data_IF_639562395125
#
_entry.id   IF_639562395125
#
_cell.length_a   1.000
_cell.length_b   1.000
_cell.length_c   1.000
_cell.angle_alpha   90.00
_cell.angle_beta   90.00
_cell.angle_gamma   90.00
#
_symmetry.space_group_name_H-M   'P 1'
#
loop_
_entity.id
_entity.type
_entity.pdbx_description
1 polymer ?
#
# COMPACT_ATOMS: atom_id res chain seq x y z
N UNK A 1 4.49 17.48 -2.18
CA UNK A 1 5.06 16.11 -1.79
C UNK A 1 5.10 15.12 -2.31
N UNK A 2 4.25 14.62 -3.65
CA UNK A 2 4.52 14.13 -4.32
C UNK A 2 6.08 13.59 -5.02
N UNK A 3 6.69 14.57 -5.48
CA UNK A 3 7.86 15.32 -5.85
C UNK A 3 8.96 14.38 -5.16
N UNK A 4 8.65 14.32 -3.93
CA UNK A 4 9.43 14.04 -2.83
C UNK A 4 9.85 12.73 -2.02
N UNK A 5 8.92 12.19 -2.28
CA UNK A 5 8.31 10.75 -2.36
C UNK A 5 8.80 9.69 -3.29
N UNK A 6 8.35 10.08 -4.43
CA UNK A 6 9.19 9.53 -5.59
C UNK A 6 10.86 9.57 -5.72
N UNK A 7 11.46 10.77 -5.31
CA UNK A 7 12.75 10.97 -5.23
C UNK A 7 13.48 10.73 -4.16
N UNK A 8 13.01 10.51 -2.91
CA UNK A 8 13.47 9.70 -1.74
C UNK A 8 13.48 7.93 -2.25
N UNK A 9 12.79 7.49 -2.74
CA UNK A 9 12.57 6.14 -3.37
C UNK A 9 13.72 5.91 -4.62
N UNK A 10 13.72 6.59 -5.54
CA UNK A 10 14.62 6.67 -6.63
C UNK A 10 16.12 7.37 -6.20
N UNK A 11 16.49 7.96 -5.54
CA UNK A 11 17.95 8.14 -5.29
C UNK A 11 19.13 7.37 -4.72
N UNK A 12 18.18 6.42 -3.60
CA UNK A 12 19.00 5.57 -2.98
C UNK A 12 18.62 4.37 -2.65
N UNK A 13 18.62 2.88 -2.99
CA UNK A 13 17.95 1.81 -3.03
C UNK A 13 17.64 1.19 -1.38
N UNK A 14 18.51 1.91 -0.38
CA UNK A 14 18.67 1.79 1.19
C UNK A 14 18.01 2.92 1.88
N UNK A 15 17.21 3.40 1.41
CA UNK A 15 16.30 4.52 1.91
C UNK A 15 14.49 3.88 1.79
N UNK A 16 14.09 3.64 2.74
CA UNK A 16 13.01 2.98 2.94
C UNK A 16 11.92 4.33 3.56
N UNK A 17 10.73 4.36 3.16
CA UNK A 17 9.73 5.71 3.47
C UNK A 17 8.96 4.89 4.31
N UNK A 18 8.58 5.23 5.89
CA UNK A 18 7.46 5.36 6.16
C UNK A 18 6.55 6.36 6.70
N UNK A 19 5.27 6.41 6.31
CA UNK A 19 4.10 7.28 6.31
C UNK A 19 3.29 7.67 7.57
N UNK A 20 3.00 8.41 8.14
CA UNK A 20 1.97 8.58 8.92
C UNK A 20 0.88 9.88 8.36
N UNK A 21 -0.28 9.36 8.66
CA UNK A 21 -1.37 10.03 7.51
C UNK A 21 -2.12 10.88 8.97
N UNK A 22 -2.16 12.57 8.67
CA UNK A 22 -3.33 13.11 9.96
C UNK A 22 -4.32 13.72 8.75
N UNK A 23 -5.72 13.31 9.84
CA UNK A 23 -6.93 13.90 8.89
C UNK A 23 -7.03 15.20 9.55
N UNK A 24 -7.18 15.60 8.20
CA UNK A 24 -7.30 17.56 7.99
C UNK A 24 -8.42 17.66 8.70
N UNK A 25 -8.11 18.96 9.95
CA UNK A 25 -9.08 19.29 10.83
C UNK A 25 -10.42 19.87 10.43
N UNK A 26 -10.66 20.09 8.91
CA UNK A 26 -10.90 20.79 7.95
C UNK A 26 -12.07 19.38 7.56
N UNK A 27 -12.28 18.13 7.52
CA UNK A 27 -13.09 17.19 7.10
C UNK A 27 -14.20 16.68 7.75
N UNK A 28 -14.18 17.41 8.81
CA UNK A 28 -15.35 17.02 10.03
C UNK A 28 -16.84 17.58 9.51
N UNK A 29 -16.59 18.58 8.61
CA UNK A 29 -18.10 18.97 7.56
C UNK A 29 -18.14 18.85 6.76
N UNK A 30 -17.92 17.90 5.82
CA UNK A 30 -17.55 17.67 4.55
C UNK A 30 -17.81 16.25 4.15
N UNK A 31 -19.43 16.19 4.49
CA UNK A 31 -19.49 14.53 3.70
C UNK A 31 -19.26 14.57 2.33
N UNK A 32 -18.74 15.27 1.69
CA UNK A 32 -18.69 14.94 0.08
C UNK A 32 -17.58 14.26 -0.04
N UNK A 33 -16.79 13.59 0.69
CA UNK A 33 -15.13 12.60 1.08
C UNK A 33 -16.05 11.55 0.98
N UNK A 34 -17.16 10.96 1.79
CA UNK A 34 -17.92 10.22 1.97
C UNK A 34 -18.18 9.67 0.62
N UNK A 35 -19.24 10.66 -0.08
CA UNK A 35 -19.75 10.47 -1.28
C UNK A 35 -18.71 10.47 -2.35
N UNK A 36 -17.35 11.11 -2.31
CA UNK A 36 -16.33 10.39 -3.32
C UNK A 36 -16.12 9.19 -3.14
N UNK A 37 -15.90 8.51 -2.18
CA UNK A 37 -14.92 7.22 -1.57
C UNK A 37 -16.68 5.67 -2.22
N UNK A 38 -17.84 6.48 -1.87
CA UNK A 38 -19.21 5.62 -1.51
C UNK A 38 -18.93 5.43 -2.92
N UNK A 39 -18.78 6.65 -3.91
CA UNK A 39 -19.24 6.53 -5.25
C UNK A 39 -18.21 5.91 -6.01
N UNK A 40 -17.43 5.37 -5.85
CA UNK A 40 -16.20 4.26 -6.60
C UNK A 40 -16.71 2.83 -5.77
N UNK A 41 -17.47 2.89 -5.19
CA UNK A 41 -17.43 1.08 -4.47
C UNK A 41 -19.05 1.13 -4.20
N UNK A 42 -20.13 1.66 -5.19
CA UNK A 42 -21.56 1.54 -5.29
C UNK A 42 -21.34 0.59 -6.27
N UNK A 43 -20.85 0.75 -7.41
CA UNK A 43 -20.74 0.44 -8.74
C UNK A 43 -20.32 0.05 -9.77
N UNK A 44 -18.18 -0.55 -9.15
CA UNK A 44 -17.62 -1.37 -9.48
C UNK A 44 -16.79 -2.30 -8.66
N UNK A 45 -16.89 -3.76 -8.59
CA UNK A 45 -15.92 -4.50 -7.77
C UNK A 45 -14.43 -4.40 -8.24
N UNK A 46 -14.02 -3.43 -8.19
CA UNK A 46 -12.60 -2.78 -8.56
C UNK A 46 -11.11 -3.76 -7.52
N UNK A 47 -10.92 -4.89 -8.53
CA UNK A 47 -9.76 -5.68 -8.29
C UNK A 47 -8.69 -5.39 -8.52
N UNK A 48 -7.63 -5.28 -7.52
CA UNK A 48 -6.30 -4.64 -7.66
C UNK A 48 -5.59 -6.35 -7.44
N UNK A 49 -4.34 -6.37 -8.35
CA UNK A 49 -3.42 -7.89 -8.24
C UNK A 49 -2.01 -6.71 -8.07
N UNK A 50 -0.98 -7.01 -6.64
CA UNK A 50 -0.07 -6.88 -6.23
C UNK A 50 0.51 -7.85 -6.78
N UNK A 51 2.32 -7.69 -7.14
CA UNK A 51 3.41 -8.43 -7.88
C UNK A 51 4.25 -8.07 -6.47
N UNK A 52 4.80 -8.48 -6.02
CA UNK A 52 5.67 -8.55 -4.57
C UNK A 52 5.05 -8.26 -3.56
N UNK A 53 3.56 -8.64 -3.00
CA UNK A 53 2.77 -8.32 -2.09
C UNK A 53 3.18 -8.85 -0.52
N UNK A 54 4.29 -9.62 -0.27
CA UNK A 54 4.89 -10.03 0.96
C UNK A 54 5.70 -9.21 1.42
N UNK A 55 6.22 -8.24 0.33
CA UNK A 55 6.79 -7.43 0.89
C UNK A 55 6.20 -6.28 1.85
N UNK A 56 6.74 -5.70 2.95
CA UNK A 56 6.15 -5.14 4.03
C UNK A 56 5.32 -3.38 3.48
N UNK A 57 5.82 -2.97 2.66
CA UNK A 57 5.16 -2.05 2.37
C UNK A 57 4.31 -2.34 1.60
N UNK A 58 4.03 -3.52 0.46
CA UNK A 58 3.60 -3.56 -0.71
C UNK A 58 2.24 -4.01 -0.13
N UNK A 59 2.42 -5.25 1.24
CA UNK A 59 1.77 -5.98 2.16
C UNK A 59 0.87 -4.73 3.00
N UNK A 60 1.46 -3.22 3.61
CA UNK A 60 0.47 -2.49 3.90
C UNK A 60 -0.36 -1.78 2.75
N UNK A 61 0.04 -1.30 1.32
CA UNK A 61 -0.66 -1.24 0.63
C UNK A 61 -2.09 -2.21 0.39
N UNK A 62 -1.83 -3.52 0.33
CA UNK A 62 -2.49 -4.46 0.13
C UNK A 62 -3.95 -3.99 1.23
N UNK A 63 -3.41 -3.77 2.62
CA UNK A 63 -4.11 -3.86 3.54
C UNK A 63 -4.79 -2.48 3.36
N UNK A 64 -4.48 -1.17 3.46
CA UNK A 64 -5.12 -0.06 3.03
C UNK A 64 -6.32 -0.23 2.02
N UNK A 65 -5.58 -0.95 0.40
CA UNK A 65 -7.03 -0.97 -0.33
C UNK A 65 -7.81 -1.99 0.15
N UNK A 66 -7.78 -3.06 0.86
CA UNK A 66 -8.88 -3.66 1.29
C UNK A 66 -9.65 -3.58 2.02
N UNK A 67 -8.79 -2.30 3.06
CA UNK A 67 -9.65 -1.68 4.28
C UNK A 67 -10.68 -0.62 3.36
N UNK A 68 -10.62 -0.07 2.03
CA UNK A 68 -11.21 0.76 1.02
C UNK A 68 -12.29 0.42 0.59
N UNK A 69 -12.61 -1.44 1.12
CA UNK A 69 -13.75 -2.32 0.39
C UNK A 69 -13.44 -2.59 -1.52
N UNK A 70 -11.69 -2.53 -1.56
CA UNK A 70 -11.19 -2.68 -2.75
C UNK A 70 -10.92 -4.29 -3.35
N UNK A 71 -10.95 -5.23 -3.58
CA UNK A 71 -10.74 -6.60 -4.05
C UNK A 71 -9.36 -6.80 -4.19
N UNK A 72 -9.06 -7.53 -3.43
CA UNK A 72 -7.01 -7.74 -3.65
C UNK A 72 -6.40 -8.95 -3.62
N UNK A 73 -5.90 -9.27 -4.75
CA UNK A 73 -5.16 -10.24 -4.76
C UNK A 73 -3.42 -9.71 -4.77
N UNK A 74 -2.91 -11.12 -4.87
CA UNK A 74 -0.98 -10.81 -4.87
C UNK A 74 -0.40 -11.77 -5.05
N UNK A 75 0.79 -11.72 -5.57
CA UNK A 75 2.11 -13.09 -5.99
C UNK A 75 2.87 -12.53 -5.18
N UNK A 76 3.71 -13.60 -4.34
CA UNK A 76 5.54 -13.40 -4.09
C UNK A 76 6.26 -14.57 -4.48
N UNK A 77 7.24 -13.80 -4.68
CA UNK A 77 8.46 -15.21 -4.76
C UNK A 77 8.36 -16.22 -3.46
N UNK A 78 8.33 -15.44 -2.49
CA UNK A 78 8.30 -16.51 -1.29
C UNK A 78 7.14 -15.82 -0.41
N UNK A 79 5.98 -17.21 -0.16
CA UNK A 79 4.70 -16.45 0.50
C UNK A 79 4.88 -17.41 1.96
N UNK A 80 5.47 -16.28 3.13
CA UNK A 80 5.57 -17.10 4.18
C UNK A 80 5.75 -16.35 5.47
N UNK A 81 5.24 -16.71 6.69
CA UNK A 81 4.78 -15.57 7.83
C UNK A 81 6.00 -15.18 8.02
N UNK A 82 5.97 -13.29 8.93
CA UNK A 82 4.52 -13.27 9.52
C UNK A 82 3.40 -12.10 8.26
N UNK A 83 3.89 -11.70 7.05
CA UNK A 83 3.47 -11.15 6.49
C UNK A 83 1.73 -12.29 5.52
N UNK A 84 2.54 -13.51 5.53
CA UNK A 84 1.49 -13.81 4.51
C UNK A 84 0.48 -14.46 5.56
N UNK A 85 0.40 -14.44 6.70
CA UNK A 85 -0.78 -14.78 7.68
C UNK A 85 -1.54 -13.47 7.89
N UNK A 86 -0.79 -12.40 8.00
CA UNK A 86 -1.86 -11.03 8.01
C UNK A 86 -2.54 -10.92 6.80
N UNK A 87 -1.80 -10.72 5.43
CA UNK A 87 -2.71 -11.04 4.37
C UNK A 87 -3.55 -11.99 4.28
N UNK A 88 -3.50 -13.04 4.65
CA UNK A 88 -4.40 -14.04 4.42
C UNK A 88 -5.44 -14.04 5.74
N UNK A 89 -5.74 -13.18 6.95
CA UNK A 89 -6.26 -13.26 7.61
C UNK A 89 -7.50 -11.61 7.49
N UNK A 90 -6.62 -11.18 6.35
CA UNK A 90 -7.34 -9.87 5.47
C UNK A 90 -8.50 -10.31 4.77
N UNK A 91 -8.01 -11.69 4.05
CA UNK A 91 -8.84 -12.15 3.38
C UNK A 91 -8.67 -11.74 1.92
N UNK A 92 -7.09 -11.55 1.97
CA UNK A 92 -6.33 -11.54 0.25
C UNK A 92 -5.76 -12.63 -0.17
N UNK A 93 -6.22 -12.83 -1.43
CA UNK A 93 -5.68 -14.08 -2.12
C UNK A 93 -4.54 -14.07 -2.14
N UNK A 94 -2.93 -14.85 -2.12
CA UNK A 94 -1.61 -15.03 -1.99
C UNK A 94 -1.29 -15.95 -2.94
N UNK A 95 -0.70 -15.99 -3.92
CA UNK A 95 0.04 -16.78 -5.00
C UNK A 95 1.37 -16.87 -4.58
N UNK A 96 2.08 -17.73 -4.88
CA UNK A 96 3.20 -17.76 -4.93
C UNK A 96 3.98 -18.27 -6.59
N UNK A 97 5.18 -17.26 -6.54
CA UNK A 97 5.81 -17.43 -7.90
C UNK A 97 5.06 -16.20 -8.98
N UNK A 98 5.96 -15.83 -10.02
CA UNK A 98 5.11 -14.94 -10.53
C UNK A 98 4.73 -15.65 -12.32
N UNK A 99 3.67 -16.60 -12.53
CA UNK A 99 3.51 -17.62 -13.24
C UNK A 99 2.26 -16.63 -14.37
N UNK A 100 2.77 -16.00 -16.05
CA UNK A 100 1.87 -15.09 -16.23
C UNK A 100 0.40 -15.86 -16.50
N UNK A 101 -0.11 -17.17 -16.37
CA UNK A 101 -1.28 -17.60 -16.06
C UNK A 101 -2.27 -16.80 -14.83
N UNK A 102 -1.42 -16.39 -14.08
CA UNK A 102 -2.53 -15.32 -12.95
C UNK A 102 -3.06 -14.07 -13.62
N UNK A 103 -2.60 -14.09 -14.90
CA UNK A 103 -3.29 -12.71 -15.80
C UNK A 103 -4.82 -13.03 -16.07
N UNK A 104 -4.93 -14.47 -16.15
CA UNK A 104 -6.86 -14.95 -16.40
C UNK A 104 -7.83 -14.52 -15.43
N UNK A 105 -7.54 -14.47 -14.31
CA UNK A 105 -8.29 -14.30 -13.90
C UNK A 105 -8.75 -13.07 -13.84
N UNK A 106 -7.90 -11.84 -14.13
CA UNK A 106 -8.34 -10.74 -14.61
C UNK A 106 -8.85 -9.82 -14.03
N UNK A 107 -7.62 -8.85 -13.60
CA UNK A 107 -7.67 -7.81 -12.48
C UNK A 107 -7.84 -6.56 -13.50
N UNK A 108 -8.25 -5.09 -12.82
CA UNK A 108 -8.29 -3.95 -13.46
C UNK A 108 -7.18 -3.41 -12.78
N UNK A 109 -5.96 -3.63 -12.16
CA UNK A 109 -5.00 -2.85 -12.02
C UNK A 109 -3.99 -3.55 -11.43
N UNK A 110 -2.56 -3.69 -12.03
CA UNK A 110 -1.67 -4.35 -11.83
C UNK A 110 -0.63 -3.70 -11.05
N UNK A 111 0.04 -3.45 -9.59
CA UNK A 111 0.36 -3.23 -8.60
C UNK A 111 2.07 -3.27 -8.56
N UNK A 112 2.93 -2.81 -8.91
CA UNK A 112 4.08 -3.80 -9.45
C UNK A 112 5.40 -2.91 -8.25
N UNK A 113 5.42 -4.14 -7.57
CA UNK A 113 6.31 -3.66 -6.08
C UNK A 113 8.02 -3.41 -6.81
N UNK A 114 8.69 -2.98 -6.09
CA UNK A 114 10.16 -2.32 -5.54
C UNK A 114 11.00 -3.24 -6.29
N UNK A 115 10.76 -4.55 -5.56
CA UNK A 115 11.78 -5.63 -5.83
C UNK A 115 11.62 -5.91 -7.20
N UNK A 116 10.50 -5.67 -8.17
CA UNK A 116 10.05 -6.43 -9.09
C UNK A 116 10.89 -5.59 -10.42
N UNK A 117 11.74 -5.96 -11.49
CA UNK A 117 12.32 -5.52 -12.34
C UNK A 117 11.95 -6.47 -13.48
N UNK A 118 12.55 -5.55 -14.83
CA UNK A 118 12.39 -6.13 -16.05
C UNK A 118 13.01 -7.73 -15.93
N UNK A 119 12.35 -8.63 -16.97
CA UNK A 119 12.80 -10.08 -16.60
C UNK A 119 11.85 -11.12 -15.84
N UNK A 120 11.36 -10.53 -14.80
CA UNK A 120 10.03 -10.75 -14.49
C UNK A 120 9.09 -11.51 -15.60
N UNK A 121 8.78 -12.79 -15.56
CA UNK A 121 7.77 -13.19 -16.27
C UNK A 121 6.33 -12.72 -16.40
N UNK A 122 5.51 -12.78 -15.00
CA UNK A 122 4.24 -12.18 -15.06
C UNK A 122 4.61 -10.50 -15.09
N UNK A 123 5.77 -9.78 -15.16
CA UNK A 123 5.69 -8.03 -15.38
C UNK A 123 5.76 -7.94 -17.06
N UNK A 124 6.73 -8.70 -17.61
CA UNK A 124 6.99 -9.01 -19.12
C UNK A 124 5.72 -9.60 -19.72
N UNK A 125 4.57 -10.36 -19.14
CA UNK A 125 3.20 -10.40 -19.92
C UNK A 125 2.39 -9.17 -20.10
N UNK A 126 2.41 -8.30 -18.29
CA UNK A 126 1.79 -6.88 -18.45
C UNK A 126 1.70 -6.23 -18.90
N UNK A 127 3.09 -5.69 -19.46
CA UNK A 127 3.98 -5.05 -20.32
C UNK A 127 3.36 -5.62 -21.65
N UNK A 128 3.39 -6.94 -22.52
CA UNK A 128 3.14 -7.08 -23.66
C UNK A 128 1.56 -7.03 -23.63
N UNK A 129 0.96 -7.45 -22.91
CA UNK A 129 -0.53 -7.26 -23.21
C UNK A 129 -1.41 -5.93 -23.19
N UNK A 130 -0.14 -5.14 -22.49
CA UNK A 130 -1.07 -3.47 -22.58
C UNK A 130 -2.06 -3.07 -21.52
N UNK A 131 -1.81 -3.97 -20.28
CA UNK A 131 -2.37 -3.94 -19.32
C UNK A 131 -2.32 -2.78 -18.37
N UNK A 132 -3.28 -2.53 -17.47
CA UNK A 132 -3.17 -1.15 -16.57
C UNK A 132 -2.15 -1.63 -15.43
N UNK A 133 -1.03 -0.54 -15.20
CA UNK A 133 -0.46 -0.91 -14.45
C UNK A 133 0.40 0.78 -13.45
N UNK A 134 0.32 0.27 -12.48
CA UNK A 134 1.02 1.86 -11.79
C UNK A 134 2.10 0.71 -10.38
N UNK A 135 2.76 2.03 -10.34
CA UNK A 135 3.68 1.66 -9.22
C UNK A 135 2.87 1.99 -7.58
N UNK A 136 3.53 0.88 -6.13
CA UNK A 136 2.72 1.11 -5.27
C UNK A 136 2.92 2.51 -5.21
N UNK A 137 4.17 2.99 -4.62
CA UNK A 137 3.93 4.57 -4.42
C UNK A 137 3.24 5.42 -4.57
N UNK A 138 3.27 5.70 -6.45
CA UNK A 138 2.12 6.45 -7.17
C UNK A 138 0.59 5.67 -7.16
N UNK A 139 0.52 4.60 -6.28
CA UNK A 139 -1.02 3.92 -6.26
C UNK A 139 -1.64 4.99 -4.60
N UNK A 140 -0.49 4.82 -3.96
CA UNK A 140 -0.53 5.29 -2.43
C UNK A 140 -0.80 6.56 -2.23
N UNK A 141 -0.27 7.57 -3.44
CA UNK A 141 -0.26 8.53 -3.66
C UNK A 141 -1.73 9.22 -4.14
N UNK A 142 -2.36 8.77 -4.88
CA UNK A 142 -3.20 9.04 -6.15
C UNK A 142 -5.16 8.98 -5.21
N UNK A 143 -4.77 7.37 -4.29
CA UNK A 143 -6.02 6.86 -3.34
C UNK A 143 -6.26 7.37 -2.02
N UNK A 144 -4.67 7.64 -1.47
CA UNK A 144 -4.48 7.62 0.10
C UNK A 144 -4.12 8.91 0.14
N UNK A 145 -3.14 9.43 -0.09
CA UNK A 145 -2.15 10.74 0.44
C UNK A 145 -3.19 11.72 0.11
N UNK A 146 -3.80 11.47 -1.54
CA UNK A 146 -4.22 12.89 -1.75
C UNK A 146 -5.24 14.01 -0.18
N UNK A 147 -5.87 15.31 -0.49
CA UNK A 147 -6.05 15.79 0.29
C UNK A 147 -5.60 15.56 1.50
N UNK A 148 -4.14 14.54 2.65
CA UNK A 148 -4.42 14.39 3.68
C UNK A 148 -2.68 14.93 3.89
N UNK A 149 -2.79 15.42 5.45
CA UNK A 149 -1.54 15.79 5.71
C UNK A 149 -0.57 14.75 5.79
N UNK A 150 0.64 14.63 5.53
CA UNK A 150 1.68 13.47 5.38
C UNK A 150 3.03 13.63 6.39
N UNK A 151 3.35 12.75 7.10
CA UNK A 151 4.25 12.89 8.08
C UNK A 151 5.38 11.60 7.44
N UNK A 152 5.87 12.18 7.04
CA UNK A 152 7.60 11.13 5.86
C UNK A 152 8.45 10.68 7.18
N UNK A 153 8.74 9.59 7.40
CA UNK A 153 10.00 9.67 7.99
C UNK A 153 10.80 8.47 7.03
N UNK A 154 12.31 9.35 6.72
CA UNK A 154 12.74 8.82 6.16
C UNK A 154 14.62 8.87 6.63
N UNK A 155 14.98 7.46 6.60
CA UNK A 155 16.54 6.96 6.71
C UNK A 155 16.64 5.86 6.80
N UNK A 156 18.08 5.46 6.83
CA UNK A 156 18.40 4.17 6.89
C UNK A 156 18.47 3.45 8.18
N UNK A 157 18.64 3.79 9.09
CA UNK A 157 18.10 3.25 10.37
C UNK A 157 17.11 4.48 11.64
N UNK A 158 16.15 3.30 12.05
CA UNK A 158 15.19 3.92 13.03
C UNK A 158 13.63 4.20 12.77
N UNK A 159 13.78 4.20 11.50
CA UNK A 159 12.33 4.49 11.01
C UNK A 159 11.44 4.37 11.25
N UNK A 160 11.17 2.50 11.23
CA UNK A 160 9.80 1.90 12.17
C UNK A 160 9.85 2.56 13.79
N UNK A 161 10.90 2.25 14.40
CA UNK A 161 10.67 2.66 15.85
C UNK A 161 10.78 4.58 16.02
N UNK A 162 11.04 5.26 15.17
CA UNK A 162 10.18 6.57 15.11
C UNK A 162 9.17 7.08 14.61
N UNK A 163 8.52 6.35 13.23
CA UNK A 163 7.12 6.28 13.21
C UNK A 163 6.37 5.79 14.12
N UNK A 164 6.44 4.48 14.54
CA UNK A 164 5.55 4.21 16.05
C UNK A 164 5.27 5.07 16.69
N UNK A 165 6.39 5.55 17.34
CA UNK A 165 6.51 6.42 18.29
C UNK A 165 5.89 7.59 17.95
N UNK A 166 6.01 8.57 16.61
CA UNK A 166 5.01 9.27 16.41
C UNK A 166 3.86 9.44 16.03
N UNK A 167 3.25 7.93 15.57
CA UNK A 167 1.79 7.67 15.89
C UNK A 167 1.51 6.82 17.15
N UNK A 168 2.23 6.68 17.98
CA UNK A 168 1.40 6.60 19.45
C UNK A 168 0.94 7.99 19.90
N UNK A 169 2.31 8.99 19.50
CA UNK A 169 2.00 10.34 20.49
C UNK A 169 1.01 10.95 19.54
N UNK A 170 0.75 11.04 18.15
CA UNK A 170 -0.49 11.37 17.53
C UNK A 170 -2.02 10.70 17.91
N UNK A 171 -1.86 9.53 18.46
CA UNK A 171 -2.87 8.81 18.53
C UNK A 171 -3.25 9.05 20.13
N UNK A 172 -2.59 9.27 21.15
CA UNK A 172 -2.62 9.75 22.56
C UNK A 172 -3.34 10.98 22.60
N UNK A 173 -2.48 12.08 21.51
CA UNK A 173 -2.97 13.45 21.52
C UNK A 173 -4.42 13.42 20.59
N UNK A 174 -4.97 12.30 20.64
CA UNK A 174 -6.59 12.28 20.04
C UNK A 174 -6.36 12.77 18.71
N UNK A 175 -5.31 12.53 17.45
CA UNK A 175 -5.49 12.86 16.17
C UNK A 175 -6.00 11.50 15.46
N UNK A 176 -6.12 10.16 15.96
CA UNK A 176 -6.27 9.40 15.26
C UNK A 176 -6.04 8.99 13.92
N UNK A 177 -4.69 9.28 14.02
CA UNK A 177 -3.83 8.89 12.67
C UNK A 177 -3.80 7.76 12.06
N UNK A 178 -3.83 7.71 11.12
CA UNK A 178 -3.50 6.20 9.79
C UNK A 178 -1.46 6.03 9.65
N UNK A 179 -1.61 4.81 9.67
CA UNK A 179 -0.02 4.92 9.41
C UNK A 179 0.47 3.95 8.37
N UNK A 180 1.93 4.10 7.53
CA UNK A 180 2.01 2.76 6.79
C UNK A 180 3.65 3.02 7.50
N UNK A 181 3.86 1.35 8.18
CA UNK A 181 4.67 1.29 8.89
C UNK A 181 5.20 -0.33 8.60
N UNK A 182 6.81 -0.26 8.45
CA UNK A 182 7.72 -1.31 7.45
C UNK A 182 7.67 -2.63 9.18
N UNK A 183 6.61 -2.63 9.62
CA UNK A 183 6.71 -3.92 10.83
C UNK A 183 5.28 -3.54 11.84
N UNK A 184 4.85 -4.38 12.65
CA UNK A 184 3.56 -4.52 13.16
C UNK A 184 4.07 -3.91 14.83
N UNK A 185 3.62 -2.38 15.33
CA UNK A 185 3.69 -1.76 16.37
C UNK A 185 2.54 -2.43 17.10
N UNK A 186 3.52 -3.31 18.73
CA UNK A 186 2.67 -4.21 19.70
C UNK A 186 1.47 -2.88 20.21
N UNK A 187 1.58 -1.83 20.04
CA UNK A 187 0.55 -0.69 20.63
C UNK A 187 -0.42 -0.53 19.55
N UNK A 188 -0.36 -1.50 18.68
CA UNK A 188 -1.88 -1.09 17.51
C UNK A 188 -1.64 -2.55 16.71
N UNK A 189 -1.17 -3.44 17.14
CA UNK A 189 -1.28 -4.47 16.15
C UNK A 189 -1.63 -5.21 15.05
N UNK A 190 -1.37 -4.00 14.46
CA UNK A 190 -1.24 -4.51 12.79
C UNK A 190 0.15 -2.79 11.85
N UNK A 191 0.43 -2.93 10.95
CA UNK A 191 1.09 -2.21 10.34
C UNK A 191 0.64 -1.30 9.28
N UNK A 192 -0.48 -1.16 9.06
CA UNK A 192 -1.44 -0.18 7.75
C UNK A 192 -3.22 -0.53 8.33
#
# INVERSE_FOLDING_TARGET
PSAMIAAASAANPRVSLFLILIKSRQESSDQSWHNATHQFSEDFNVHIHILGICGTFMGGIAQLAKSLGIEVSGCDAGVYPPMSDQLKQAGIHLIEGYDPEQLDAGADLYIIGNAISRGNPLLEEILNRGLPYTSGPQWLQENILNGRHVLAVAGTHGKTTTTSMLAWILEDCGLNPSFLIGGVPQNFGHSA
#
